data_IF_827908501967
#
_entry.id   IF_827908501967
#
_cell.length_a   1.000
_cell.length_b   1.000
_cell.length_c   1.000
_cell.angle_alpha   90.00
_cell.angle_beta   90.00
_cell.angle_gamma   90.00
#
_symmetry.space_group_name_H-M   'P 1'
#
loop_
_entity.id
_entity.type
_entity.pdbx_description
1 polymer ?
#
# COMPACT_ATOMS: atom_id res chain seq x y z
N UNK A 1 31.55 -8.39 2.64
CA UNK A 1 30.72 -10.02 2.02
C UNK A 1 29.32 -8.66 1.10
N UNK A 2 29.00 -8.57 0.34
CA UNK A 2 28.29 -8.00 -0.65
C UNK A 2 27.46 -7.36 -0.42
N UNK A 3 27.26 -5.76 -0.39
CA UNK A 3 26.22 -4.64 -0.05
C UNK A 3 24.71 -5.19 -0.87
N UNK A 4 25.23 -5.93 -2.10
CA UNK A 4 24.43 -6.74 -3.13
C UNK A 4 23.39 -7.72 -2.42
N UNK A 5 24.41 -8.79 -1.98
CA UNK A 5 23.44 -9.74 -1.16
C UNK A 5 22.81 -9.68 0.27
N UNK A 6 23.01 -8.71 0.88
CA UNK A 6 22.38 -8.22 1.70
C UNK A 6 21.02 -7.55 1.36
N UNK A 7 21.09 -7.15 0.12
CA UNK A 7 19.68 -7.04 -0.49
C UNK A 7 18.93 -7.72 -1.14
N UNK A 8 20.10 -8.59 -2.10
CA UNK A 8 18.76 -9.45 -2.60
C UNK A 8 18.03 -10.33 -2.07
N UNK A 9 18.72 -11.22 -0.85
CA UNK A 9 18.05 -12.11 0.28
C UNK A 9 16.62 -11.56 0.34
N UNK A 10 16.82 -10.31 1.33
CA UNK A 10 15.42 -10.33 1.78
C UNK A 10 14.35 -10.19 0.82
N UNK A 11 14.51 -9.57 -0.46
CA UNK A 11 13.79 -9.47 -1.63
C UNK A 11 12.99 -10.55 -2.10
N UNK A 12 13.91 -11.52 -2.14
CA UNK A 12 13.74 -12.74 -2.53
C UNK A 12 12.55 -13.47 -1.80
N UNK A 13 12.89 -13.50 -0.57
CA UNK A 13 12.16 -14.14 0.74
C UNK A 13 10.64 -13.65 0.84
N UNK A 14 10.74 -12.19 0.58
CA UNK A 14 9.21 -11.48 0.34
C UNK A 14 8.09 -12.14 -0.65
N UNK A 15 8.93 -12.02 -1.43
CA UNK A 15 8.43 -12.14 -3.25
C UNK A 15 8.43 -13.50 -3.06
N UNK A 16 9.31 -14.78 -2.35
CA UNK A 16 9.15 -16.48 -1.97
C UNK A 16 7.51 -16.44 -1.49
N UNK A 17 7.83 -16.29 0.07
CA UNK A 17 6.56 -16.17 0.49
C UNK A 17 5.32 -15.95 -0.20
N UNK A 18 5.02 -14.52 -0.83
CA UNK A 18 4.13 -14.21 -1.57
C UNK A 18 3.48 -15.25 -2.83
N UNK A 19 4.45 -15.34 -3.70
CA UNK A 19 3.77 -16.31 -4.28
C UNK A 19 3.59 -17.74 -3.91
N UNK A 20 4.87 -18.19 -2.69
CA UNK A 20 4.45 -19.41 -2.36
C UNK A 20 3.41 -19.85 -1.62
N UNK A 21 2.35 -18.79 -0.97
CA UNK A 21 0.97 -18.73 0.19
C UNK A 21 -0.14 -18.26 -1.07
N UNK A 22 -0.21 -17.65 -2.22
CA UNK A 22 -1.15 -17.59 -3.45
C UNK A 22 -1.05 -18.85 -4.26
N UNK A 23 0.00 -20.03 -3.68
CA UNK A 23 -0.05 -20.86 -5.17
C UNK A 23 -0.32 -21.89 -4.63
N UNK A 24 0.40 -22.21 -3.09
CA UNK A 24 -0.24 -23.01 -2.19
C UNK A 24 -1.63 -23.36 -1.67
N UNK A 25 -2.64 -22.73 -0.61
CA UNK A 25 -3.85 -22.28 -0.57
C UNK A 25 -3.91 -20.59 -0.29
N UNK A 26 -5.57 -20.52 -0.49
CA UNK A 26 -6.34 -19.53 -0.20
C UNK A 26 -6.04 -19.42 1.87
N UNK A 27 -6.20 -20.32 2.64
CA UNK A 27 -6.13 -20.08 3.33
C UNK A 27 -4.46 -19.53 3.88
N UNK A 28 -3.34 -20.04 3.70
CA UNK A 28 -2.18 -19.60 3.59
C UNK A 28 -1.84 -18.10 3.04
N UNK A 29 -2.41 -17.80 2.16
CA UNK A 29 -2.19 -16.51 1.41
C UNK A 29 -3.60 -15.30 2.23
N UNK A 30 -4.38 -15.76 3.21
CA UNK A 30 -5.10 -14.88 3.72
C UNK A 30 -3.99 -14.49 5.15
N UNK A 31 -4.17 -15.52 5.30
CA UNK A 31 -2.97 -15.67 6.96
C UNK A 31 -1.91 -14.53 6.46
N UNK A 32 -0.83 -14.83 5.28
CA UNK A 32 0.44 -14.25 4.84
C UNK A 32 0.12 -12.58 4.76
N UNK A 33 -1.47 -12.23 4.35
CA UNK A 33 -2.07 -11.02 4.10
C UNK A 33 -2.21 -10.10 5.18
N UNK A 34 -2.98 -11.06 6.35
CA UNK A 34 -2.97 -10.48 7.63
C UNK A 34 -1.83 -9.95 8.46
N UNK A 35 -0.68 -10.80 8.15
CA UNK A 35 0.63 -10.84 9.12
C UNK A 35 1.39 -9.48 8.81
N UNK A 36 1.39 -9.55 7.02
CA UNK A 36 2.04 -8.54 6.70
C UNK A 36 1.04 -7.08 7.00
N UNK A 37 -0.04 -7.11 7.01
CA UNK A 37 -0.77 -5.61 7.57
C UNK A 37 -0.32 -5.84 9.02
N UNK A 38 -0.33 -6.27 9.99
CA UNK A 38 0.28 -6.00 11.14
C UNK A 38 1.94 -5.65 11.26
N UNK A 39 2.22 -6.35 10.51
CA UNK A 39 3.51 -6.31 10.71
C UNK A 39 3.95 -4.42 9.96
N UNK A 40 3.19 -4.04 8.91
CA UNK A 40 2.89 -2.66 8.51
C UNK A 40 2.32 -1.80 9.96
N UNK A 41 1.66 -2.07 10.41
CA UNK A 41 0.62 -1.52 11.52
C UNK A 41 1.72 -0.95 12.33
N UNK A 42 2.47 -2.37 12.44
CA UNK A 42 3.82 -1.96 14.04
C UNK A 42 4.90 -1.43 13.89
N UNK A 43 5.14 -1.17 11.96
CA UNK A 43 6.48 -0.48 11.09
C UNK A 43 5.89 0.76 11.88
N UNK A 44 4.87 1.22 11.70
CA UNK A 44 4.46 2.04 11.30
C UNK A 44 4.03 3.40 12.58
N UNK A 45 3.39 2.40 13.57
CA UNK A 45 3.43 2.78 15.06
C UNK A 45 4.82 2.71 15.79
N UNK A 46 5.75 2.43 15.68
CA UNK A 46 7.20 2.61 15.76
C UNK A 46 7.79 3.67 15.45
N UNK A 47 7.53 4.35 14.01
CA UNK A 47 8.02 5.36 13.46
C UNK A 47 7.01 6.64 14.40
N UNK A 48 5.50 6.73 14.53
CA UNK A 48 4.81 7.84 15.21
C UNK A 48 5.27 7.87 16.66
N UNK A 49 6.16 6.85 17.43
CA UNK A 49 6.24 6.73 18.79
C UNK A 49 7.55 7.41 18.68
N UNK A 50 8.25 7.27 17.65
CA UNK A 50 10.08 8.03 17.68
C UNK A 50 9.70 9.13 17.49
N UNK A 51 8.67 9.89 17.04
CA UNK A 51 8.35 11.19 16.30
C UNK A 51 8.49 12.29 17.78
N UNK A 52 9.24 11.81 18.33
CA UNK A 52 9.54 13.00 19.82
C UNK A 52 9.13 14.64 19.87
N UNK A 53 8.94 14.88 18.38
CA UNK A 53 8.33 16.32 18.18
C UNK A 53 7.17 16.80 19.36
N UNK A 54 6.62 15.64 19.35
CA UNK A 54 4.88 15.74 19.91
C UNK A 54 5.12 15.55 21.47
N UNK A 55 5.90 14.39 21.41
CA UNK A 55 6.04 14.78 23.35
C UNK A 55 7.28 15.90 23.96
N UNK A 56 8.36 16.68 23.41
CA UNK A 56 8.68 17.83 23.58
C UNK A 56 7.75 18.80 23.56
N UNK A 57 6.66 19.30 22.82
CA UNK A 57 6.10 20.07 22.99
C UNK A 57 5.10 20.04 24.14
N UNK A 58 4.44 18.85 24.09
CA UNK A 58 4.16 18.39 25.64
C UNK A 58 4.32 18.51 27.23
N UNK A 59 6.02 18.02 26.84
CA UNK A 59 6.89 18.20 28.04
C UNK A 59 7.18 19.85 28.30
N UNK A 60 7.27 20.63 27.59
CA UNK A 60 7.19 22.12 27.78
C UNK A 60 6.08 23.05 28.24
N UNK A 61 5.16 22.41 27.43
CA UNK A 61 3.58 22.86 27.95
C UNK A 61 2.85 22.49 29.31
N UNK A 62 2.92 21.23 29.59
CA UNK A 62 2.56 20.70 31.38
C UNK A 62 3.67 20.31 32.12
N UNK A 63 3.17 21.18 33.25
CA UNK A 63 4.18 20.24 34.41
C UNK A 63 3.13 19.44 34.59
N UNK A 64 2.87 18.01 33.98
CA UNK A 64 1.86 16.73 34.12
C UNK A 64 2.77 15.58 35.08
N UNK A 65 2.67 15.38 35.86
CA UNK A 65 2.93 14.26 36.54
C UNK A 65 3.85 13.09 35.29
N UNK A 66 4.51 12.25 35.61
CA UNK A 66 5.02 11.32 34.38
C UNK A 66 4.75 10.08 34.40
N UNK A 67 2.85 9.45 35.03
CA UNK A 67 2.07 8.60 35.45
C UNK A 67 1.15 9.30 34.06
N UNK A 68 0.93 10.37 34.40
CA UNK A 68 -0.08 11.04 33.52
C UNK A 68 -0.42 11.45 31.83
N UNK A 69 1.68 11.78 31.93
CA UNK A 69 2.34 11.46 30.38
C UNK A 69 2.37 10.02 29.90
N UNK A 70 2.51 9.45 30.62
CA UNK A 70 2.77 7.68 30.00
C UNK A 70 1.22 7.66 29.58
N UNK A 71 -0.15 8.06 30.02
CA UNK A 71 -1.50 7.26 30.25
C UNK A 71 -1.59 8.08 28.88
N UNK A 72 -1.65 9.94 29.14
CA UNK A 72 -1.81 10.76 27.85
C UNK A 72 -0.90 9.78 26.53
N UNK A 73 0.35 9.76 26.34
CA UNK A 73 1.10 8.54 25.14
C UNK A 73 0.20 7.73 24.77
N UNK A 74 -0.25 6.79 26.06
CA UNK A 74 -1.01 5.70 25.18
C UNK A 74 -2.16 6.10 24.81
N UNK A 75 -2.63 6.92 25.42
CA UNK A 75 -4.37 7.27 24.71
C UNK A 75 -3.98 8.12 23.24
N UNK A 76 -3.00 8.79 23.31
CA UNK A 76 -2.69 9.73 21.51
C UNK A 76 -2.29 8.46 20.89
N UNK A 77 -1.61 7.77 20.81
CA UNK A 77 -0.44 6.85 20.00
C UNK A 77 -1.19 5.51 19.59
N UNK A 78 -1.52 4.50 20.79
CA UNK A 78 -2.27 3.57 20.70
C UNK A 78 -3.64 3.33 20.46
N UNK A 79 -4.45 4.26 20.67
CA UNK A 79 -5.71 4.16 20.65
C UNK A 79 -6.09 4.00 18.75
N UNK A 80 -5.39 4.85 18.20
CA UNK A 80 -5.89 5.02 16.88
C UNK A 80 -5.31 3.80 15.99
N UNK A 81 -4.43 2.97 16.55
CA UNK A 81 -3.51 2.06 16.57
C UNK A 81 -4.55 0.54 16.89
N UNK A 82 -5.04 0.19 17.81
CA UNK A 82 -5.76 -0.74 18.54
C UNK A 82 -7.29 -0.63 17.46
N UNK A 83 -7.94 0.77 17.43
CA UNK A 83 -9.17 1.26 16.70
C UNK A 83 -8.76 0.14 15.23
N UNK A 84 -7.35 0.76 14.39
CA UNK A 84 -7.60 0.00 13.25
C UNK A 84 -7.10 -1.54 13.16
N UNK A 85 -6.72 -1.88 14.04
CA UNK A 85 -6.06 -3.67 14.37
C UNK A 85 -8.15 -4.22 14.80
N UNK A 86 -8.57 -3.70 15.83
CA UNK A 86 -10.13 -4.25 15.83
C UNK A 86 -10.86 -3.56 14.34
N UNK A 87 -10.92 -2.94 13.45
CA UNK A 87 -11.35 -2.84 12.25
C UNK A 87 -11.35 -3.54 11.47
N UNK A 88 -9.71 -4.22 11.54
CA UNK A 88 -9.53 -5.14 10.70
C UNK A 88 -9.67 -6.56 11.16
N UNK A 89 -9.54 -7.13 12.56
CA UNK A 89 -10.05 -8.03 12.91
C UNK A 89 -11.37 -8.25 12.33
N UNK A 90 -12.62 -7.15 12.46
CA UNK A 90 -13.53 -6.99 12.33
C UNK A 90 -14.01 -7.62 11.04
N UNK A 91 -13.44 -6.55 10.36
CA UNK A 91 -13.31 -6.84 8.91
C UNK A 91 -13.11 -8.65 8.50
N UNK A 92 -12.15 -9.30 8.76
CA UNK A 92 -12.38 -10.37 8.94
C UNK A 92 -13.33 -11.37 9.33
N UNK A 93 -13.80 -11.56 10.46
CA UNK A 93 -14.67 -11.91 11.29
C UNK A 93 -15.78 -11.50 10.26
N UNK A 94 -16.71 -10.50 9.29
CA UNK A 94 -17.72 -10.21 8.86
C UNK A 94 -17.33 -10.42 7.51
N UNK A 95 -16.04 -10.78 6.62
CA UNK A 95 -15.83 -11.83 5.56
C UNK A 95 -16.09 -12.89 5.90
N UNK A 96 -15.82 -13.71 6.83
CA UNK A 96 -15.61 -15.65 7.26
C UNK A 96 -17.21 -15.40 7.17
N UNK A 97 -18.20 -14.50 7.72
CA UNK A 97 -19.88 -15.00 7.93
C UNK A 97 -20.55 -14.34 6.34
N UNK A 98 -20.46 -15.25 5.62
CA UNK A 98 -21.67 -15.05 4.64
C UNK A 98 -23.12 -14.39 4.88
N UNK A 99 -23.40 -13.42 4.58
CA UNK A 99 -24.77 -12.49 4.83
C UNK A 99 -24.40 -11.28 3.73
N UNK A 100 -25.76 -11.03 3.43
CA UNK A 100 -25.71 -9.74 2.91
C UNK A 100 -25.53 -8.26 3.64
N UNK A 101 -24.79 -8.82 5.01
CA UNK A 101 -23.91 -7.32 5.84
C UNK A 101 -22.40 -7.59 5.28
N UNK A 102 -21.89 -8.41 4.57
CA UNK A 102 -20.94 -8.63 4.01
C UNK A 102 -20.44 -7.67 2.85
N UNK A 103 -21.90 -7.78 2.54
CA UNK A 103 -21.36 -7.23 0.86
C UNK A 103 -21.64 -5.50 1.34
N UNK A 104 -22.67 -5.20 1.96
CA UNK A 104 -22.59 -3.84 2.54
C UNK A 104 -21.33 -3.45 2.78
N UNK A 105 -20.99 -4.03 4.17
CA UNK A 105 -19.44 -4.31 4.62
C UNK A 105 -18.35 -3.28 4.03
N UNK A 106 -18.24 -4.39 2.51
CA UNK A 106 -17.20 -4.16 1.23
C UNK A 106 -17.54 -2.98 0.39
N UNK A 107 -18.66 -2.82 0.43
CA UNK A 107 -18.60 -1.44 -0.03
C UNK A 107 -18.30 -0.56 0.91
N UNK A 108 -18.64 -0.20 2.17
CA UNK A 108 -18.44 1.06 3.14
C UNK A 108 -16.65 0.80 2.67
N UNK A 109 -15.88 -0.32 3.18
CA UNK A 109 -14.77 -0.53 3.32
C UNK A 109 -13.92 0.29 1.83
N UNK A 110 -14.39 0.12 0.56
CA UNK A 110 -14.19 0.45 -0.16
C UNK A 110 -14.27 1.77 -0.53
N UNK A 111 -15.24 2.56 -0.67
CA UNK A 111 -15.59 3.88 -0.33
C UNK A 111 -14.65 4.53 0.51
N UNK A 112 -14.65 4.41 1.54
CA UNK A 112 -13.47 4.34 2.85
C UNK A 112 -12.37 4.45 2.08
N UNK A 113 -12.01 3.24 1.46
CA UNK A 113 -10.53 3.49 0.76
C UNK A 113 -10.14 4.30 -0.11
N UNK A 114 -10.92 4.09 -1.23
CA UNK A 114 -11.33 5.16 -2.18
C UNK A 114 -11.21 6.79 -2.10
N UNK A 115 -11.58 6.90 -1.08
CA UNK A 115 -11.59 8.58 -0.55
C UNK A 115 -10.07 9.18 0.10
N UNK A 116 -9.88 8.00 0.47
CA UNK A 116 -8.28 7.80 1.44
C UNK A 116 -7.57 8.28 0.75
N UNK A 117 -7.15 7.18 -0.38
CA UNK A 117 -6.45 7.35 -1.93
C UNK A 117 -6.60 8.64 -2.69
N UNK A 118 -7.90 8.99 -2.76
CA UNK A 118 -8.04 10.71 -3.58
C UNK A 118 -7.44 11.58 -2.46
N UNK A 119 -7.25 11.82 -1.18
CA UNK A 119 -7.41 12.59 -0.06
C UNK A 119 -5.26 12.27 -0.50
N UNK A 120 -4.92 10.93 -0.15
CA UNK A 120 -3.27 10.95 -0.32
C UNK A 120 -2.67 11.65 -1.55
N UNK A 121 -3.31 11.85 -2.95
CA UNK A 121 -2.94 12.39 -3.85
C UNK A 121 -2.79 13.95 -4.04
N UNK A 122 -4.24 14.16 -3.29
CA UNK A 122 -4.21 16.10 -2.96
C UNK A 122 -2.94 16.24 -1.92
N UNK A 123 -2.80 15.28 -1.43
CA UNK A 123 -2.32 15.62 0.12
C UNK A 123 -0.38 15.68 -0.61
N UNK A 124 -0.21 15.24 -2.02
CA UNK A 124 0.68 15.01 -2.41
C UNK A 124 1.79 16.32 -3.25
N UNK A 125 0.29 16.92 -3.90
CA UNK A 125 0.02 18.05 -4.37
C UNK A 125 0.13 19.93 -3.68
N UNK A 126 -0.98 19.68 -2.07
CA UNK A 126 -1.24 20.33 -1.56
C UNK A 126 -0.33 20.42 -0.42
N UNK A 127 -0.04 19.42 0.07
CA UNK A 127 0.97 19.51 0.94
C UNK A 127 0.29 19.66 2.24
N UNK A 128 0.88 20.09 3.77
CA UNK A 128 -0.22 20.77 4.54
C UNK A 128 -0.68 21.57 4.41
N UNK A 129 -1.56 21.97 3.53
CA UNK A 129 -2.66 22.54 3.42
C UNK A 129 -3.65 22.12 3.71
N UNK A 130 -3.73 20.51 3.74
CA UNK A 130 -4.92 19.53 3.33
C UNK A 130 -5.15 19.57 4.26
N UNK A 131 -4.58 19.02 5.56
CA UNK A 131 -4.38 18.66 6.84
C UNK A 131 -4.20 19.67 7.74
N UNK A 132 -5.40 20.14 8.88
CA UNK A 132 -5.33 21.30 9.61
C UNK A 132 -4.65 20.77 10.99
N UNK A 133 -4.64 19.65 11.12
CA UNK A 133 -4.25 18.42 12.37
C UNK A 133 -3.09 17.35 11.89
N UNK A 134 -2.07 17.95 12.49
CA UNK A 134 -0.81 17.07 12.34
C UNK A 134 -0.77 15.70 12.14
N UNK A 135 -1.65 15.44 13.91
CA UNK A 135 -1.50 14.01 13.63
C UNK A 135 -2.69 13.30 12.96
N UNK A 136 -3.71 14.18 12.24
CA UNK A 136 -4.67 13.34 11.69
C UNK A 136 -4.11 12.68 9.91
N UNK A 137 -3.18 13.75 9.85
CA UNK A 137 -2.31 13.62 8.55
C UNK A 137 -1.00 12.31 8.84
N UNK A 138 -0.30 12.33 10.31
CA UNK A 138 0.25 10.85 10.08
C UNK A 138 -0.61 9.72 10.43
N UNK A 139 -1.85 9.62 11.02
CA UNK A 139 -2.74 8.62 10.98
C UNK A 139 -3.44 8.22 10.04
N UNK A 140 -3.79 9.04 9.49
CA UNK A 140 -4.88 8.95 8.05
C UNK A 140 -4.04 7.94 6.92
N UNK A 141 -2.98 7.75 6.65
CA UNK A 141 -2.33 6.41 5.51
C UNK A 141 -2.67 5.12 5.60
N UNK A 142 -2.77 5.00 7.74
CA UNK A 142 -3.07 3.42 8.22
C UNK A 142 -4.02 3.30 7.09
N UNK A 143 -5.53 4.24 7.21
CA UNK A 143 -6.66 3.72 6.63
C UNK A 143 -6.48 3.04 5.85
N UNK A 144 -5.50 3.47 4.72
CA UNK A 144 -5.76 2.87 3.11
C UNK A 144 -5.00 1.56 3.61
N UNK A 145 -3.71 1.45 4.63
CA UNK A 145 -2.95 0.42 4.87
C UNK A 145 -4.13 -0.86 4.62
N UNK A 146 -4.87 -0.46 6.02
CA UNK A 146 -5.77 -1.67 6.64
C UNK A 146 -7.19 -2.13 5.32
N UNK A 147 -7.72 -0.62 4.95
CA UNK A 147 -8.51 -1.29 3.85
C UNK A 147 -8.37 -1.82 2.53
N UNK A 148 -6.73 -1.64 2.40
CA UNK A 148 -6.50 -2.34 0.70
C UNK A 148 -6.44 -3.22 0.97
N UNK A 149 -5.43 -3.81 2.50
CA UNK A 149 -5.34 -5.60 2.80
C UNK A 149 -6.84 -5.92 2.98
N UNK A 150 -7.46 -5.42 3.30
CA UNK A 150 -9.00 -6.23 3.28
C UNK A 150 -9.48 -6.06 2.53
N UNK A 151 -9.51 -5.31 1.74
CA UNK A 151 -10.24 -5.60 0.04
C UNK A 151 -9.37 -6.73 -0.40
N UNK A 152 -7.76 -6.80 -0.24
CA UNK A 152 -6.90 -8.15 -1.16
C UNK A 152 -7.75 -9.25 -0.54
N UNK A 153 -7.96 -9.23 1.16
CA UNK A 153 -8.39 -10.56 1.26
C UNK A 153 -9.57 -10.96 1.24
N UNK A 154 -10.50 -10.11 1.32
CA UNK A 154 -11.88 -10.41 0.44
C UNK A 154 -12.31 -10.72 -0.75
N UNK A 155 -11.08 -10.00 -1.70
CA UNK A 155 -11.49 -10.58 -3.03
C UNK A 155 -11.44 -12.04 -3.35
N UNK A 156 -9.97 -12.27 -2.59
CA UNK A 156 -9.73 -13.66 -2.93
C UNK A 156 -10.51 -14.72 -2.28
N UNK A 157 -11.38 -14.25 -1.19
CA UNK A 157 -12.88 -15.25 -0.40
C UNK A 157 -14.20 -14.88 -1.29
N UNK A 158 -14.41 -14.53 -2.22
CA UNK A 158 -15.41 -14.24 -2.92
C UNK A 158 -15.35 -14.39 -4.52
N UNK A 159 -14.28 -14.25 -5.07
CA UNK A 159 -14.19 -14.98 -6.15
C UNK A 159 -13.77 -16.13 -6.17
N UNK A 160 -13.82 -17.24 -7.39
CA UNK A 160 -13.11 -18.23 -7.47
C UNK A 160 -11.49 -17.96 -7.31
N UNK A 161 -11.07 -19.05 -6.14
CA UNK A 161 -9.62 -19.21 -5.93
C UNK A 161 -8.76 -19.36 -6.90
N UNK A 162 -8.70 -19.92 -8.24
CA UNK A 162 -8.12 -20.02 -9.10
C UNK A 162 -7.92 -18.83 -10.05
N UNK A 163 -9.36 -18.20 -10.61
CA UNK A 163 -9.31 -17.56 -10.90
C UNK A 163 -8.14 -15.92 -10.14
N UNK A 164 -9.24 -15.94 -9.04
CA UNK A 164 -8.00 -14.93 -7.85
C UNK A 164 -6.51 -15.20 -8.05
N UNK A 165 -6.24 -16.03 -8.21
CA UNK A 165 -4.57 -16.56 -8.02
C UNK A 165 -3.73 -16.25 -9.31
N UNK A 166 -4.58 -16.38 -10.41
CA UNK A 166 -4.00 -15.87 -11.48
C UNK A 166 -4.04 -14.42 -11.80
N UNK A 167 -5.26 -14.05 -11.48
CA UNK A 167 -5.46 -12.20 -11.54
C UNK A 167 -4.35 -11.41 -10.35
N UNK A 168 -4.23 -12.15 -9.29
CA UNK A 168 -3.26 -11.56 -8.33
C UNK A 168 -1.86 -11.53 -8.76
N UNK A 169 -0.96 -12.95 -9.26
CA UNK A 169 -0.07 -13.16 -9.95
C UNK A 169 -0.18 -12.08 -10.74
N UNK A 170 -0.77 -12.19 -11.97
CA UNK A 170 -0.27 -11.13 -12.80
C UNK A 170 -0.61 -9.68 -12.58
N UNK A 171 -0.87 -9.63 -11.63
CA UNK A 171 -1.09 -7.83 -10.73
C UNK A 171 0.21 -7.36 -10.34
N UNK A 172 0.86 -8.73 -9.37
CA UNK A 172 2.29 -8.15 -8.97
C UNK A 172 3.11 -8.37 -9.95
N UNK A 173 3.53 -9.18 -10.84
CA UNK A 173 4.05 -9.05 -12.39
C UNK A 173 4.42 -7.42 -12.96
N UNK A 174 2.97 -7.34 -12.60
CA UNK A 174 2.85 -5.61 -13.43
C UNK A 174 3.35 -4.66 -12.74
N UNK A 175 3.23 -4.83 -11.59
CA UNK A 175 3.59 -3.77 -10.50
C UNK A 175 4.98 -3.81 -10.36
N UNK A 176 5.76 -4.95 -9.97
CA UNK A 176 7.21 -4.91 -10.18
C UNK A 176 8.12 -4.67 -11.46
N UNK A 177 7.14 -5.20 -13.04
CA UNK A 177 7.76 -4.36 -14.43
C UNK A 177 7.37 -3.11 -14.27
N UNK A 178 6.65 -2.47 -13.79
CA UNK A 178 6.42 -1.13 -13.45
C UNK A 178 7.88 -0.54 -13.08
N UNK A 179 7.77 -1.06 -11.84
CA UNK A 179 8.86 -0.14 -10.77
C UNK A 179 10.10 -0.54 -12.04
N UNK A 180 10.67 -1.72 -12.40
CA UNK A 180 11.75 -2.54 -12.88
C UNK A 180 12.25 -1.44 -13.98
N UNK A 181 10.95 -1.47 -15.01
CA UNK A 181 10.91 -0.61 -16.33
C UNK A 181 11.45 0.73 -16.46
N UNK A 182 10.53 1.48 -15.17
CA UNK A 182 10.47 3.04 -14.85
C UNK A 182 11.93 3.42 -14.07
N UNK A 183 12.65 2.11 -13.56
CA UNK A 183 13.76 2.69 -13.24
C UNK A 183 15.03 2.67 -14.33
N UNK A 184 14.99 1.44 -14.73
CA UNK A 184 15.96 1.19 -16.01
C UNK A 184 15.63 2.16 -17.08
N UNK A 185 14.58 2.66 -17.53
CA UNK A 185 14.05 3.76 -18.48
C UNK A 185 14.66 5.13 -17.96
N UNK A 186 14.36 5.13 -16.29
CA UNK A 186 14.45 6.80 -15.55
C UNK A 186 15.99 6.81 -15.44
N UNK A 187 17.35 5.85 -15.21
CA UNK A 187 18.45 6.23 -15.41
C UNK A 187 19.13 5.83 -16.36
N UNK A 188 18.53 5.21 -17.48
CA UNK A 188 19.45 5.85 -19.02
C UNK A 188 19.03 6.71 -19.70
N UNK A 189 17.70 7.24 -19.91
CA UNK A 189 17.09 8.33 -20.56
C UNK A 189 16.05 9.43 -19.64
N UNK A 190 16.17 9.12 -18.43
CA UNK A 190 15.87 10.34 -17.25
C UNK A 190 16.25 11.60 -17.83
N UNK A 191 15.66 13.19 -18.08
CA UNK A 191 16.39 14.23 -18.39
C UNK A 191 15.81 15.11 -17.17
N UNK A 192 14.11 14.69 -17.20
CA UNK A 192 13.02 15.81 -16.03
C UNK A 192 13.08 14.94 -15.34
N UNK A 193 13.08 15.66 -13.81
CA UNK A 193 12.63 15.52 -12.41
C UNK A 193 11.31 15.14 -12.32
N UNK A 194 10.61 13.17 -12.16
CA UNK A 194 9.02 13.67 -11.56
C UNK A 194 8.70 14.56 -10.61
N UNK A 195 9.68 14.35 -9.78
CA UNK A 195 8.96 15.01 -8.24
C UNK A 195 10.09 15.45 -7.62
N UNK A 196 11.17 16.18 -7.50
CA UNK A 196 11.81 16.64 -7.40
C UNK A 196 12.19 16.43 -5.94
N UNK A 197 11.56 17.60 -5.11
CA UNK A 197 11.63 17.67 -3.66
C UNK A 197 11.31 16.28 -2.77
N UNK A 198 10.21 15.08 -3.57
CA UNK A 198 9.80 14.10 -2.95
C UNK A 198 10.79 12.81 -3.00
N UNK A 199 11.11 12.67 -4.39
CA UNK A 199 12.07 11.60 -5.12
C UNK A 199 13.46 12.01 -5.87
N UNK A 200 14.11 12.49 -6.24
CA UNK A 200 14.80 13.16 -6.65
C UNK A 200 15.39 11.95 -7.45
N UNK A 201 15.48 10.57 -7.42
CA UNK A 201 15.73 9.70 -8.81
C UNK A 201 14.69 9.73 -9.67
N UNK A 202 13.19 9.82 -9.40
CA UNK A 202 12.24 9.93 -10.54
C UNK A 202 12.26 10.42 -11.14
N UNK A 203 12.06 9.79 -12.32
CA UNK A 203 12.11 11.00 -14.02
C UNK A 203 10.67 10.83 -14.41
N UNK A 204 10.60 11.58 -15.19
CA UNK A 204 9.11 11.61 -16.50
C UNK A 204 8.66 10.85 -17.37
N UNK A 205 10.56 10.46 -18.41
CA UNK A 205 10.74 9.54 -18.97
C UNK A 205 10.84 8.05 -17.95
N UNK A 206 11.35 7.65 -17.04
CA UNK A 206 10.86 6.88 -16.27
C UNK A 206 9.37 6.18 -16.33
N UNK A 207 8.57 6.97 -15.63
CA UNK A 207 6.81 7.11 -16.00
C UNK A 207 6.35 6.73 -16.95
N UNK A 208 6.49 7.19 -17.88
CA UNK A 208 6.21 7.19 -19.52
C UNK A 208 6.69 5.53 -19.95
N UNK A 209 7.91 5.26 -19.71
CA UNK A 209 8.44 3.95 -19.95
C UNK A 209 7.83 2.95 -19.39
N UNK A 210 7.22 2.89 -17.93
CA UNK A 210 6.48 2.32 -17.10
C UNK A 210 5.21 2.03 -17.81
N UNK A 211 4.28 3.29 -18.39
CA UNK A 211 2.74 2.99 -19.06
C UNK A 211 2.82 2.24 -19.86
N UNK A 212 3.90 3.07 -20.83
CA UNK A 212 3.93 1.72 -21.92
C UNK A 212 4.24 0.65 -22.09
N UNK A 213 5.21 0.32 -20.89
CA UNK A 213 5.40 -1.25 -20.50
C UNK A 213 4.02 -1.55 -19.97
N UNK A 214 3.43 -1.19 -19.29
CA UNK A 214 1.80 -1.69 -18.98
C UNK A 214 1.13 -1.74 -20.11
N UNK A 215 0.75 -1.45 -21.04
CA UNK A 215 0.36 -1.37 -22.34
C UNK A 215 0.89 -2.55 -22.66
N UNK A 216 1.76 -2.52 -22.94
CA UNK A 216 2.19 -3.52 -24.16
C UNK A 216 2.19 -5.57 -23.03
N UNK A 217 1.99 -4.91 -21.75
CA UNK A 217 2.05 -6.02 -20.65
C UNK A 217 0.10 -6.27 -20.67
N UNK A 218 -0.57 -5.57 -20.92
CA UNK A 218 -1.57 -5.81 -20.70
C UNK A 218 -2.23 -6.48 -22.04
N UNK A 219 -1.99 -6.00 -23.11
CA UNK A 219 -2.26 -6.78 -24.57
C UNK A 219 -1.60 -8.03 -24.53
N UNK A 220 -0.62 -8.75 -24.16
CA UNK A 220 -0.10 -10.08 -23.85
C UNK A 220 -0.60 -10.58 -22.61
N UNK A 221 -0.86 -10.24 -22.39
CA UNK A 221 -1.66 -10.87 -20.52
C UNK A 221 -2.94 -11.42 -20.75
N UNK A 222 -3.82 -10.66 -21.49
CA UNK A 222 -5.21 -10.56 -21.64
C UNK A 222 -5.71 -12.11 -22.01
N UNK A 223 -4.73 -12.79 -22.72
CA UNK A 223 -4.84 -14.42 -23.61
C UNK A 223 -4.93 -15.17 -22.05
N UNK A 224 -3.74 -15.07 -21.38
CA UNK A 224 -3.46 -15.93 -20.28
C UNK A 224 -4.30 -15.73 -19.08
N UNK A 225 -4.92 -14.27 -18.52
CA UNK A 225 -6.22 -14.24 -17.48
C UNK A 225 -7.72 -14.45 -18.25
N UNK A 226 -7.99 -14.64 -19.46
CA UNK A 226 -9.09 -14.53 -19.66
C UNK A 226 -9.97 -13.51 -20.07
N UNK A 227 -9.18 -12.38 -20.06
CA UNK A 227 -10.06 -11.31 -19.57
C UNK A 227 -9.75 -10.21 -21.66
N UNK A 228 -10.64 -9.68 -21.25
CA UNK A 228 -11.03 -8.82 -22.92
C UNK A 228 -9.77 -7.84 -23.00
N UNK A 229 -9.13 -8.08 -23.89
CA UNK A 229 -7.97 -7.12 -24.49
C UNK A 229 -8.11 -5.55 -23.62
N UNK A 230 -9.02 -4.93 -24.47
CA UNK A 230 -9.21 -3.69 -24.17
C UNK A 230 -8.95 -3.46 -22.53
N UNK A 231 -10.10 -3.86 -21.95
CA UNK A 231 -10.48 -4.68 -20.53
C UNK A 231 -8.78 -4.37 -19.73
N UNK A 232 -8.49 -5.63 -20.29
CA UNK A 232 -6.24 -5.78 -19.59
C UNK A 232 -5.42 -4.65 -19.56
N UNK A 233 -6.18 -3.97 -20.89
CA UNK A 233 -5.40 -2.96 -21.39
C UNK A 233 -5.36 -1.56 -20.15
N UNK A 234 -6.64 -1.38 -20.28
CA UNK A 234 -7.13 -0.46 -19.26
C UNK A 234 -6.77 -0.71 -17.80
N UNK A 235 -6.93 -2.07 -17.52
CA UNK A 235 -6.79 -2.61 -16.34
C UNK A 235 -5.02 -2.42 -15.85
N UNK A 236 -4.52 -2.57 -16.63
CA UNK A 236 -2.96 -2.50 -16.48
C UNK A 236 -2.30 -1.24 -16.64
N UNK A 237 -3.06 0.06 -17.26
CA UNK A 237 -2.57 1.02 -17.59
C UNK A 237 -3.34 1.57 -16.17
N UNK A 238 -4.00 1.94 -15.24
CA UNK A 238 -4.43 2.19 -14.34
C UNK A 238 -3.82 1.54 -13.15
N UNK A 239 -3.36 0.52 -13.27
CA UNK A 239 -2.80 0.04 -12.05
C UNK A 239 -0.51 0.34 -12.22
N UNK A 240 -0.32 0.75 -13.24
CA UNK A 240 0.64 1.66 -13.43
C UNK A 240 0.59 2.59 -12.75
N UNK A 241 -0.10 3.69 -13.63
CA UNK A 241 -0.66 5.20 -12.65
C UNK A 241 -0.82 5.16 -11.27
N UNK A 242 -1.41 4.28 -10.84
CA UNK A 242 -2.01 4.42 -9.32
C UNK A 242 -0.60 3.85 -8.33
N UNK A 243 0.39 2.83 -9.24
CA UNK A 243 1.26 2.42 -8.27
C UNK A 243 2.25 3.53 -8.01
N UNK A 244 2.18 4.22 -9.15
CA UNK A 244 3.53 5.49 -9.41
C UNK A 244 3.32 6.35 -8.04
N UNK A 245 2.03 6.50 -8.52
CA UNK A 245 1.19 7.49 -7.19
C UNK A 245 1.28 7.20 -5.88
N UNK A 246 1.46 5.96 -5.66
CA UNK A 246 1.59 5.21 -4.63
C UNK A 246 2.55 5.49 -3.72
N UNK A 247 4.08 5.17 -4.72
CA UNK A 247 5.45 5.54 -4.25
C UNK A 247 5.55 7.01 -4.14
N UNK A 248 4.88 7.69 -4.57
CA UNK A 248 5.18 9.09 -4.72
C UNK A 248 4.25 9.47 -3.20
N UNK A 249 3.45 9.21 -3.00
CA UNK A 249 2.20 9.42 -1.29
C UNK A 249 3.18 8.99 -0.86
N UNK A 250 3.69 8.12 -0.90
CA UNK A 250 4.94 7.01 0.16
C UNK A 250 5.77 7.90 0.74
N UNK A 251 6.52 8.36 -0.42
CA UNK A 251 7.20 9.02 -0.21
C UNK A 251 7.35 10.61 0.44
N UNK A 252 5.95 11.24 0.02
CA UNK A 252 5.35 12.40 1.06
C UNK A 252 5.55 11.96 2.36
N UNK A 253 4.79 11.23 2.70
CA UNK A 253 4.63 10.57 4.08
C UNK A 253 5.66 10.21 4.82
N UNK A 254 7.11 9.65 4.10
CA UNK A 254 8.52 10.10 4.76
C UNK A 254 9.03 11.10 4.75
N UNK A 255 8.72 12.05 4.16
CA UNK A 255 9.29 13.22 4.07
C UNK A 255 8.51 13.64 5.30
N UNK A 256 7.26 14.22 5.63
CA UNK A 256 6.64 14.50 6.29
C UNK A 256 6.99 13.66 7.95
N UNK A 257 7.30 12.84 8.08
CA UNK A 257 7.81 12.03 9.11
C UNK A 257 9.38 11.80 9.51
N UNK A 258 10.36 12.48 8.43
CA UNK A 258 11.47 13.19 9.05
C UNK A 258 12.41 11.85 8.79
N UNK A 259 11.72 10.71 8.10
CA UNK A 259 12.59 9.21 7.56
C UNK A 259 12.49 9.35 6.22
N UNK A 260 13.27 8.02 6.56
CA UNK A 260 13.53 7.59 4.90
C UNK A 260 13.24 5.98 4.47
N UNK A 261 13.15 5.20 5.93
CA UNK A 261 12.25 4.42 5.43
C UNK A 261 11.53 3.98 6.84
N UNK A 262 10.51 3.09 6.76
CA UNK A 262 9.52 2.86 7.71
C UNK A 262 9.89 1.63 8.93
N UNK A 263 11.44 1.26 8.64
CA UNK A 263 11.44 0.05 9.27
C UNK A 263 12.91 -0.23 8.52
N UNK A 264 13.29 -1.42 9.59
CA UNK A 264 14.70 -1.91 9.38
C UNK A 264 14.32 -3.84 8.84
N UNK A 265 12.95 -4.00 9.13
CA UNK A 265 13.00 -5.72 9.08
C UNK A 265 13.33 -6.38 8.14
N UNK A 266 13.78 -5.61 6.94
CA UNK A 266 14.45 -5.77 5.56
C UNK A 266 15.49 -5.41 5.17
N UNK A 267 16.38 -5.73 5.71
CA UNK A 267 17.92 -5.61 6.06
C UNK A 267 18.12 -5.04 4.75
N UNK A 268 18.85 -3.91 4.17
CA UNK A 268 19.46 -3.21 3.13
C UNK A 268 17.94 -2.59 2.17
N UNK A 269 16.54 -2.96 3.01
CA UNK A 269 15.82 -2.56 1.86
C UNK A 269 14.45 -2.03 2.73
N UNK A 270 14.83 -1.75 3.97
CA UNK A 270 13.55 -0.91 4.60
C UNK A 270 12.53 -1.64 5.31
N UNK A 271 11.71 -1.07 5.70
CA UNK A 271 10.40 -1.66 6.13
C UNK A 271 9.99 -2.57 4.95
N UNK A 272 8.94 -3.05 5.71
CA UNK A 272 7.73 -4.50 4.47
C UNK A 272 7.02 -3.16 4.14
N UNK A 273 6.52 -2.09 4.45
CA UNK A 273 5.59 -0.79 3.91
C UNK A 273 6.39 -0.56 2.83
N UNK A 274 7.73 -0.09 2.69
CA UNK A 274 8.23 0.42 1.87
C UNK A 274 8.63 -0.71 0.55
N UNK A 275 7.98 -1.92 0.52
CA UNK A 275 8.09 -2.72 -0.59
C UNK A 275 6.28 -3.04 -1.13
N UNK A 276 5.57 -2.90 -0.48
CA UNK A 276 4.00 -3.37 -0.50
C UNK A 276 3.17 -1.66 -1.15
N UNK A 277 3.85 -0.47 -0.68
CA UNK A 277 3.43 0.91 -1.06
C UNK A 277 2.91 0.63 -2.49
N UNK A 278 2.71 -0.03 -3.65
CA UNK A 278 2.52 0.22 -5.07
C UNK A 278 1.44 -0.32 -4.48
N UNK A 279 2.08 -1.53 -4.17
CA UNK A 279 0.54 -2.60 -4.05
C UNK A 279 -0.99 -2.31 -3.22
N UNK A 280 -0.60 -2.17 -1.98
CA UNK A 280 -1.71 -1.03 -1.18
C UNK A 280 -2.23 -0.04 -2.01
N UNK A 281 -1.65 0.41 -2.25
CA UNK A 281 -2.10 2.10 -2.72
C UNK A 281 -2.72 1.69 -4.53
N UNK A 282 -2.73 1.05 -5.28
CA UNK A 282 -3.06 0.79 -6.64
C UNK A 282 -4.20 -0.27 -6.48
N UNK A 283 -4.51 -1.32 -5.81
CA UNK A 283 -5.06 -2.10 -5.44
C UNK A 283 -6.44 -2.21 -5.26
N UNK A 284 -7.39 -0.72 -4.28
CA UNK A 284 -8.37 -0.17 -4.43
C UNK A 284 -8.91 0.27 -6.03
N UNK A 285 -8.02 0.91 -6.50
CA UNK A 285 -8.46 0.84 -8.12
C UNK A 285 -8.82 -0.15 -9.12
N UNK A 286 -8.30 -0.79 -9.01
CA UNK A 286 -8.29 -2.44 -8.87
C UNK A 286 -9.54 -3.05 -8.97
N UNK A 287 -9.51 -3.38 -7.74
CA UNK A 287 -10.90 -3.70 -7.34
C UNK A 287 -12.06 -3.08 -7.74
N UNK A 288 -12.23 -1.38 -8.04
CA UNK A 288 -13.33 -0.96 -8.65
C UNK A 288 -13.56 -0.83 -9.82
N UNK A 289 -12.34 -1.30 -10.83
CA UNK A 289 -12.39 -1.69 -12.03
C UNK A 289 -12.96 -3.35 -12.49
N UNK A 290 -12.51 -4.23 -11.41
CA UNK A 290 -12.95 -5.84 -11.43
C UNK A 290 -14.46 -5.75 -11.12
N UNK A 291 -14.58 -5.08 -10.18
CA UNK A 291 -16.36 -4.49 -9.78
C UNK A 291 -17.09 -4.31 -10.66
N UNK A 292 -16.65 -3.46 -11.65
CA UNK A 292 -17.04 -2.58 -12.94
C UNK A 292 -17.30 -3.50 -13.81
N UNK A 293 -15.91 -4.08 -13.98
CA UNK A 293 -16.09 -5.85 -15.15
C UNK A 293 -17.06 -6.54 -15.26
N UNK A 294 -17.26 -7.07 -13.87
CA UNK A 294 -18.06 -8.21 -13.69
C UNK A 294 -19.83 -8.16 -13.71
N UNK A 295 -19.89 -6.11 -13.16
CA UNK A 295 -21.62 -6.32 -13.60
C UNK A 295 -22.05 -5.47 -15.05
N UNK A 296 -20.60 -5.32 -15.45
CA UNK A 296 -20.76 -4.98 -17.55
C UNK A 296 -20.74 -5.97 -17.93
N UNK A 297 -20.06 -7.05 -17.50
CA UNK A 297 -20.15 -8.17 -18.73
C UNK A 297 -20.91 -9.72 -18.27
#
# INVERSE_FOLDING_TARGET
MNDFLTRLIPGFIYVSLLIGSILHSQFLFVLLMFLFCLIIIFEYGKVLRNDNVHLKSIKEKNKLNEINKKILFFYTEFTPLIFLISLFILGIIVTFNSSRLNTYFQYVIFFVVLINSFMMIGFVFKGKELFSDKRFMKTWPLIGVVGSFLLIIYSSLIYDYSQFKLFFIYYLILIWGVDSVGYFVGNNFGKNKLYESLSPNKTIEGAVGSIIFSIIYGFIISSYVNLDILFSIILSLITASFAIFGDLVQSKIKRELDIKDFGNLLKGHGGLYDRLDSIIFSFPFIYLMLTIYIYVS
#
